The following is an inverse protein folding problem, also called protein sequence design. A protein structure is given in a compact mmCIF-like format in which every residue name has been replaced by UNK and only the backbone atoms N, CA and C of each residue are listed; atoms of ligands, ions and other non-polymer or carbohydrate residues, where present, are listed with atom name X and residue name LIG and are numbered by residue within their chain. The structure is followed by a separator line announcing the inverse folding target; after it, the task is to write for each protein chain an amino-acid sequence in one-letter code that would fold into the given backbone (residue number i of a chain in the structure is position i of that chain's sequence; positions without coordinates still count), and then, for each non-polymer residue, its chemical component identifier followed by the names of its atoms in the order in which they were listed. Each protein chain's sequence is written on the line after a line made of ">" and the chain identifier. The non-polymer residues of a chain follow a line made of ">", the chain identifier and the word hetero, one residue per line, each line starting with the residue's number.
data_IF_477593263526
#
_entry.id   IF_477593263526
#
_cell.length_a   1.000
_cell.length_b   1.000
_cell.length_c   1.000
_cell.angle_alpha   90.00
_cell.angle_beta   90.00
_cell.angle_gamma   90.00
#
_symmetry.space_group_name_H-M   'P 1'
#
loop_
_entity.id
_entity.type
_entity.pdbx_description
1 polymer ?
#
# COMPACT_ATOMS: atom_id res chain seq x y z
N UNK A 1 9.94 19.52 2.09
CA UNK A 1 9.11 18.39 1.37
C UNK A 1 8.20 18.86 2.07
N UNK A 2 6.85 19.01 1.68
CA UNK A 2 5.13 19.07 1.95
C UNK A 2 5.15 17.49 2.59
N UNK A 3 4.50 17.03 3.46
CA UNK A 3 3.87 16.27 3.72
C UNK A 3 2.32 15.89 3.15
N UNK A 4 2.14 14.42 2.53
CA UNK A 4 1.32 13.92 1.79
C UNK A 4 0.30 13.17 2.66
N UNK A 5 0.72 12.38 3.60
CA UNK A 5 -0.07 11.51 4.46
C UNK A 5 0.53 11.81 5.35
N UNK A 6 -0.61 12.16 7.06
CA UNK A 6 0.21 11.97 7.97
C UNK A 6 -0.53 11.38 9.07
N UNK A 7 0.40 10.33 9.74
CA UNK A 7 -0.50 9.45 10.73
C UNK A 7 0.12 10.48 12.14
N UNK A 8 -0.96 11.16 12.94
CA UNK A 8 -0.49 11.41 14.45
C UNK A 8 -0.95 11.44 15.54
N UNK A 9 -0.10 10.40 16.13
CA UNK A 9 -0.35 9.85 17.44
C UNK A 9 -1.25 8.64 17.64
N UNK A 10 -1.36 8.17 16.42
CA UNK A 10 -2.92 6.94 16.06
C UNK A 10 -2.85 5.62 17.37
N UNK A 11 -3.92 5.63 17.78
CA UNK A 11 -4.26 4.80 17.95
C UNK A 11 -5.41 3.98 17.59
N UNK A 12 -5.21 2.60 17.82
CA UNK A 12 -6.43 2.07 17.32
C UNK A 12 -6.92 0.40 18.40
N UNK A 13 -7.87 0.34 18.75
CA UNK A 13 -8.25 -0.78 19.34
C UNK A 13 -9.25 -1.86 18.83
N UNK A 14 -9.48 -2.99 19.45
CA UNK A 14 -10.54 -3.93 18.14
C UNK A 14 -11.11 -4.48 19.86
N UNK A 15 -12.43 -4.13 19.97
CA UNK A 15 -12.77 -4.36 21.43
C UNK A 15 -11.53 -4.09 22.83
N UNK A 16 -11.34 -5.34 23.11
CA UNK A 16 -10.19 -5.10 24.15
C UNK A 16 -9.02 -5.11 23.76
N UNK A 17 -8.86 -5.31 22.65
CA UNK A 17 -7.23 -5.74 21.86
C UNK A 17 -6.99 -4.19 21.49
N UNK A 18 -6.29 -3.74 22.04
CA UNK A 18 -5.24 -2.54 21.45
C UNK A 18 -4.22 -2.69 20.27
N UNK A 19 -4.23 -2.11 19.29
CA UNK A 19 -3.47 -2.53 18.00
C UNK A 19 -2.29 -1.89 17.80
N UNK A 20 -2.79 -0.48 17.76
CA UNK A 20 -1.86 0.77 17.82
C UNK A 20 -1.29 1.63 18.67
N UNK A 21 -0.30 1.83 19.21
CA UNK A 21 0.10 2.69 20.41
C UNK A 21 0.78 3.92 20.09
N UNK A 22 0.57 4.85 19.48
CA UNK A 22 0.50 6.27 19.77
C UNK A 22 1.18 6.52 18.05
N UNK A 23 1.00 5.36 16.91
CA UNK A 23 1.82 5.47 15.70
C UNK A 23 1.96 6.80 14.88
N UNK A 24 3.00 7.20 15.50
CA UNK A 24 3.46 8.73 13.62
C UNK A 24 4.05 8.01 12.94
N UNK A 25 3.49 8.87 11.55
CA UNK A 25 4.45 7.97 10.45
C UNK A 25 4.07 9.47 9.36
N UNK A 26 5.16 9.69 8.51
CA UNK A 26 4.55 11.01 7.90
C UNK A 26 5.61 10.55 6.19
N UNK A 27 4.47 10.69 5.36
CA UNK A 27 4.81 10.26 3.85
C UNK A 27 4.82 11.96 3.09
N UNK A 28 5.91 12.26 2.72
CA UNK A 28 6.31 13.88 1.47
C UNK A 28 5.76 13.50 0.27
N UNK A 29 5.53 13.88 -0.47
CA UNK A 29 5.32 14.54 -1.99
C UNK A 29 6.15 13.99 -2.80
N UNK A 30 5.67 12.54 -3.41
CA UNK A 30 7.00 11.97 -4.47
C UNK A 30 7.49 11.11 -3.50
N UNK A 31 8.17 11.22 -2.03
CA UNK A 31 8.91 10.32 -0.82
C UNK A 31 7.72 8.70 -1.13
N UNK A 32 8.53 7.89 -0.49
CA UNK A 32 8.40 6.99 0.15
C UNK A 32 8.66 6.45 1.01
N UNK A 33 7.81 5.54 1.72
CA UNK A 33 8.63 4.91 3.09
C UNK A 33 7.98 3.61 3.49
N UNK A 34 8.46 2.75 3.54
CA UNK A 34 8.48 1.27 4.05
C UNK A 34 8.13 1.12 5.07
N UNK A 35 7.19 0.77 5.76
CA UNK A 35 6.47 0.24 7.18
C UNK A 35 7.13 -1.35 7.25
N UNK A 36 7.66 -1.39 8.10
CA UNK A 36 8.61 -2.95 8.05
C UNK A 36 8.35 -3.51 10.08
N UNK A 37 8.06 -5.03 10.11
CA UNK A 37 7.85 -5.43 10.94
C UNK A 37 6.92 -6.92 11.29
N UNK A 38 7.55 -7.58 12.22
CA UNK A 38 6.55 -9.24 12.23
C UNK A 38 5.81 -9.02 11.88
N UNK A 39 4.91 -10.34 11.95
CA UNK A 39 3.52 -10.61 11.73
C UNK A 39 2.88 -10.21 13.15
N UNK A 40 1.21 -9.49 13.21
CA UNK A 40 0.62 -9.18 14.37
C UNK A 40 1.58 -8.10 14.60
N UNK A 41 2.91 -7.34 13.90
CA UNK A 41 3.12 -6.13 14.40
C UNK A 41 2.30 -4.89 14.62
N UNK A 42 1.08 -4.59 13.54
CA UNK A 42 -0.06 -3.75 13.44
C UNK A 42 -0.13 -3.44 12.47
N UNK A 43 1.28 -3.56 11.53
CA UNK A 43 1.35 -3.09 9.90
C UNK A 43 -0.04 -2.59 9.31
N UNK A 44 -0.33 -3.80 9.34
CA UNK A 44 -2.19 -3.88 8.01
C UNK A 44 -3.02 -2.92 8.69
N UNK A 45 -3.32 -2.93 10.24
CA UNK A 45 -3.85 -1.62 10.88
C UNK A 45 -3.39 -0.45 10.58
N UNK A 46 -2.15 0.12 10.35
CA UNK A 46 -1.78 0.92 9.90
C UNK A 46 -2.27 1.50 8.38
N UNK A 47 -1.96 0.68 7.31
CA UNK A 47 -2.31 0.74 6.07
C UNK A 47 -4.11 1.30 6.09
N UNK A 48 -5.24 0.39 7.13
CA UNK A 48 -6.49 0.57 7.15
C UNK A 48 -6.56 1.74 7.19
N UNK A 49 -5.99 2.38 8.43
CA UNK A 49 -5.79 3.77 9.29
C UNK A 49 -5.69 4.82 8.43
N UNK A 50 -4.79 5.09 7.56
CA UNK A 50 -3.96 5.24 6.56
C UNK A 50 -4.88 5.84 5.07
N UNK A 51 -5.74 5.16 5.35
CA UNK A 51 -6.51 4.69 3.97
C UNK A 51 -8.38 4.41 4.72
N UNK A 52 -8.59 4.88 5.51
CA UNK A 52 -10.21 5.47 6.21
C UNK A 52 -10.23 3.95 6.40
N UNK A 53 -10.09 2.94 6.28
CA UNK A 53 -10.71 1.63 6.50
C UNK A 53 -11.13 1.02 7.89
N UNK A 54 -10.55 1.98 8.62
CA UNK A 54 -10.29 2.05 10.35
C UNK A 54 -10.11 3.41 11.05
N UNK A 55 -11.09 3.74 11.85
CA UNK A 55 -11.21 5.07 12.26
C UNK A 55 -10.12 4.77 13.57
N UNK A 56 -9.33 5.63 13.36
CA UNK A 56 -8.63 5.67 14.84
C UNK A 56 -9.20 5.91 15.96
N UNK A 57 -8.24 5.00 17.60
CA UNK A 57 -9.81 5.31 18.69
C UNK A 57 -9.32 6.82 19.00
N UNK A 58 -8.25 7.22 18.72
CA UNK A 58 -7.27 8.87 18.96
C UNK A 58 -6.32 9.02 18.24
N UNK A 59 -5.59 10.48 18.10
CA UNK A 59 -4.48 10.53 17.02
C UNK A 59 -5.33 11.30 15.73
N UNK A 60 -4.87 12.03 14.76
CA UNK A 60 -5.60 11.78 13.63
C UNK A 60 -4.22 11.63 12.38
N UNK A 61 -5.30 12.12 10.90
CA UNK A 61 -5.11 11.43 9.66
C UNK A 61 -5.00 12.55 8.80
N UNK A 62 -4.50 12.97 8.52
CA UNK A 62 -4.05 13.97 7.67
C UNK A 62 -3.48 13.85 5.96
N UNK A 63 -4.16 14.58 5.01
CA UNK A 63 -3.71 14.16 3.59
C UNK A 63 -4.00 15.39 3.34
N UNK A 64 -2.41 16.04 2.76
CA UNK A 64 -2.23 17.20 1.95
C UNK A 64 -2.57 18.45 3.17
N UNK A 65 -2.06 18.37 4.72
CA UNK A 65 -2.86 18.90 5.83
C UNK A 65 -4.10 18.61 6.38
N UNK A 66 -5.46 18.22 5.53
CA UNK A 66 -6.72 17.98 5.65
C UNK A 66 -6.63 17.05 6.41
N UNK A 67 -7.29 16.92 7.46
CA UNK A 67 -7.73 16.28 8.39
C UNK A 67 -8.73 15.02 8.03
N UNK A 68 -8.59 14.40 7.85
CA UNK A 68 -9.65 13.63 7.03
C UNK A 68 -9.77 11.97 8.39
N UNK A 69 -9.31 12.39 9.53
CA UNK A 69 -9.87 11.71 10.88
C UNK A 69 -11.22 11.00 10.99
N UNK A 70 -11.52 9.31 11.03
CA UNK A 70 -12.95 9.11 11.31
C UNK A 70 -14.11 9.37 10.14
N UNK A 71 -13.69 10.20 8.96
CA UNK A 71 -14.22 9.96 7.32
C UNK A 71 -14.24 8.46 6.84
N UNK A 72 -15.16 8.79 5.86
CA UNK A 72 -15.75 7.57 5.21
C UNK A 72 -14.44 7.17 4.68
N UNK A 73 -14.36 6.00 3.79
CA UNK A 73 -13.01 5.39 2.84
C UNK A 73 -13.24 6.28 1.58
N UNK A 74 -14.34 6.55 0.78
CA UNK A 74 -14.47 7.14 -0.23
C UNK A 74 -13.99 8.28 0.23
N UNK A 75 -13.93 9.68 1.07
CA UNK A 75 -13.19 10.49 1.03
C UNK A 75 -12.03 10.39 1.11
N UNK A 76 -11.42 9.87 1.54
CA UNK A 76 -9.81 9.02 1.51
C UNK A 76 -9.31 9.21 0.02
N UNK A 77 -10.22 8.24 -1.11
CA UNK A 77 -10.05 8.12 -2.38
C UNK A 77 -10.30 9.26 -2.93
N UNK A 78 -11.15 10.31 -2.51
CA UNK A 78 -11.43 11.72 -3.53
C UNK A 78 -10.26 12.67 -3.19
N UNK A 79 -9.58 12.51 -2.05
CA UNK A 79 -8.25 13.10 -1.43
C UNK A 79 -7.00 12.64 -2.28
N UNK A 80 -6.96 11.99 -2.76
CA UNK A 80 -5.92 10.99 -3.64
C UNK A 80 -5.00 9.88 -3.21
N UNK A 81 -5.82 9.33 -2.25
CA UNK A 81 -5.35 8.32 -1.32
C UNK A 81 -5.92 6.51 -1.82
N UNK A 82 -4.72 5.88 -2.67
CA UNK A 82 -4.82 4.93 -3.49
C UNK A 82 -4.35 3.28 -2.22
N UNK A 83 -5.23 2.66 -2.07
CA UNK A 83 -4.63 1.62 -1.33
C UNK A 83 -4.81 0.14 -2.09
N UNK A 84 -3.75 -0.52 -2.26
CA UNK A 84 -3.51 -1.54 -2.71
C UNK A 84 -3.75 -2.99 -1.36
N UNK A 85 -4.50 -3.39 -1.14
CA UNK A 85 -4.62 -4.70 0.44
C UNK A 85 -4.11 -5.67 -0.12
N UNK A 86 -3.40 -6.58 1.03
CA UNK A 86 -2.94 -7.57 0.89
C UNK A 86 -4.09 -8.57 0.23
N UNK A 87 -4.11 -9.28 -0.57
CA UNK A 87 -4.76 -10.54 -1.01
C UNK A 87 -4.88 -10.16 -2.54
N UNK A 88 -6.10 -11.27 -3.01
CA UNK A 88 -6.52 -10.82 -4.39
C UNK A 88 -7.57 -10.39 -4.15
N UNK A 89 -7.47 -8.81 -4.13
CA UNK A 89 -8.55 -8.04 -3.97
C UNK A 89 -9.22 -7.41 -5.52
N UNK A 90 -9.78 -9.08 -6.41
CA UNK A 90 -9.92 -9.02 -8.08
C UNK A 90 -11.65 -9.75 -7.40
N UNK A 91 -12.53 -9.52 -8.74
CA UNK A 91 -13.71 -9.99 -8.59
C UNK A 91 -13.23 -11.22 -9.40
N UNK A 92 -13.68 -12.16 -8.88
CA UNK A 92 -13.14 -13.73 -9.29
C UNK A 92 -14.03 -14.21 -10.76
N UNK A 93 -15.26 -13.92 -10.27
CA UNK A 93 -16.16 -14.10 -11.62
C UNK A 93 -16.91 -13.13 -13.01
N UNK A 94 -15.82 -11.95 -12.48
CA UNK A 94 -15.49 -11.03 -14.12
C UNK A 94 -14.26 -11.54 -14.04
N UNK A 95 -14.09 -10.92 -16.29
CA UNK A 95 -13.10 -11.04 -16.95
C UNK A 95 -12.14 -9.72 -16.65
N UNK A 96 -10.98 -10.21 -16.70
CA UNK A 96 -10.41 -9.00 -16.23
C UNK A 96 -10.47 -7.55 -16.79
N UNK A 97 -11.01 -7.23 -18.20
CA UNK A 97 -11.89 -6.26 -18.44
C UNK A 97 -12.98 -5.23 -17.70
N UNK A 98 -13.75 -6.40 -17.30
CA UNK A 98 -14.95 -6.33 -16.29
C UNK A 98 -14.46 -5.59 -15.06
N UNK A 99 -13.44 -6.24 -14.35
CA UNK A 99 -12.68 -5.84 -13.10
C UNK A 99 -12.21 -4.09 -13.18
N UNK A 100 -11.67 -4.10 -14.14
CA UNK A 100 -10.83 -2.94 -14.54
C UNK A 100 -11.94 -1.50 -15.04
N UNK A 101 -12.88 -2.35 -15.38
CA UNK A 101 -14.37 -1.45 -16.22
C UNK A 101 -15.03 -1.38 -14.77
N UNK A 102 -15.46 -1.78 -13.81
CA UNK A 102 -15.85 -1.54 -12.41
C UNK A 102 -15.53 -0.28 -11.94
N UNK A 103 -13.70 -0.78 -11.29
CA UNK A 103 -13.32 0.08 -10.93
C UNK A 103 -13.26 1.66 -11.27
N UNK A 104 -13.03 1.55 -12.59
CA UNK A 104 -12.96 2.98 -13.93
C UNK A 104 -13.93 3.71 -14.28
N UNK A 105 -15.11 2.66 -14.05
CA UNK A 105 -16.27 3.66 -14.69
C UNK A 105 -17.28 4.64 -13.91
N UNK A 106 -16.67 4.08 -12.40
CA UNK A 106 -16.89 5.31 -10.96
C UNK A 106 -16.32 6.21 -10.88
N UNK A 107 -14.97 6.48 -11.31
CA UNK A 107 -13.95 7.62 -11.50
C UNK A 107 -14.12 8.18 -12.17
N UNK A 108 -14.37 7.29 -13.75
CA UNK A 108 -14.06 8.40 -14.66
C UNK A 108 -15.11 8.76 -16.15
N UNK A 109 -16.47 8.17 -15.42
CA UNK A 109 -17.55 7.97 -16.59
C UNK A 109 -17.17 7.23 -17.54
N UNK A 110 -18.27 7.24 -17.82
CA UNK A 110 -18.20 6.74 -19.83
C UNK A 110 -17.39 7.68 -20.58
N UNK A 111 -16.94 8.57 -20.83
CA UNK A 111 -16.27 9.37 -21.59
C UNK A 111 -14.81 8.87 -21.12
N UNK A 112 -14.00 8.58 -20.09
CA UNK A 112 -12.78 8.55 -19.44
C UNK A 112 -12.56 7.16 -18.87
N UNK A 113 -13.23 6.38 -19.48
CA UNK A 113 -13.35 4.65 -19.45
C UNK A 113 -12.02 4.04 -20.53
N UNK A 114 -12.37 4.33 -21.49
CA UNK A 114 -11.55 3.88 -22.63
C UNK A 114 -10.09 4.40 -22.39
N UNK A 115 -9.33 5.36 -22.10
CA UNK A 115 -8.24 5.66 -21.53
C UNK A 115 -7.86 5.64 -20.52
N UNK A 116 -8.66 4.94 -19.64
CA UNK A 116 -8.43 4.45 -18.01
C UNK A 116 -7.92 3.04 -18.54
N UNK A 117 -8.61 2.54 -19.24
CA UNK A 117 -8.11 0.55 -19.95
C UNK A 117 -6.82 0.77 -20.31
N UNK A 118 -6.92 1.58 -21.42
CA UNK A 118 -5.97 1.58 -22.06
C UNK A 118 -4.38 1.94 -21.33
N UNK A 119 -4.23 3.10 -20.28
CA UNK A 119 -3.22 3.07 -19.46
C UNK A 119 -2.82 1.94 -18.56
N UNK A 120 -4.17 1.17 -17.99
CA UNK A 120 -3.98 0.34 -17.39
C UNK A 120 -3.35 -0.88 -17.87
N UNK A 121 -3.87 -1.61 -19.64
CA UNK A 121 -2.76 -2.20 -20.11
C UNK A 121 -1.32 -2.04 -20.39
N UNK A 122 -0.94 -0.36 -20.67
CA UNK A 122 -0.14 -0.15 -21.02
C UNK A 122 1.30 -0.13 -19.21
N UNK A 123 0.42 0.01 -18.18
CA UNK A 123 1.56 -0.43 -16.65
C UNK A 123 1.59 -1.93 -16.99
N UNK A 124 0.45 -2.87 -17.27
CA UNK A 124 -0.17 -4.41 -16.73
C UNK A 124 -0.01 -4.87 -18.58
N UNK A 125 0.91 -5.13 -19.52
CA UNK A 125 0.49 -5.47 -21.10
C UNK A 125 0.32 -6.85 -20.43
N UNK A 126 0.35 -7.72 -19.78
CA UNK A 126 -0.22 -9.38 -19.76
C UNK A 126 -1.31 -9.15 -19.37
N UNK A 127 -1.96 -8.29 -18.53
CA UNK A 127 -3.67 -7.79 -18.29
C UNK A 127 -4.33 -7.59 -19.86
N UNK A 128 -3.47 -7.01 -20.55
CA UNK A 128 -4.13 -6.41 -21.82
C UNK A 128 -4.29 -8.05 -22.68
N UNK A 129 -3.54 -8.99 -23.09
CA UNK A 129 -3.53 -9.95 -23.74
C UNK A 129 -4.70 -10.93 -23.16
N UNK A 130 -4.93 -10.61 -21.89
CA UNK A 130 -5.69 -11.73 -21.22
C UNK A 130 -7.51 -11.25 -20.72
N UNK A 131 -7.68 -9.95 -21.80
CA UNK A 131 -8.60 -8.93 -21.39
C UNK A 131 -10.12 -9.67 -21.00
N UNK A 132 -10.27 -10.46 -21.85
CA UNK A 132 -11.73 -11.35 -21.67
C UNK A 132 -11.40 -12.64 -20.88
N UNK A 133 -10.23 -13.10 -20.75
CA UNK A 133 -10.17 -14.34 -19.26
C UNK A 133 -10.54 -13.87 -17.97
N UNK A 134 -11.33 -15.07 -17.58
CA UNK A 134 -11.91 -14.73 -15.89
C UNK A 134 -10.97 -14.52 -14.73
N UNK A 135 -11.26 -13.99 -13.92
CA UNK A 135 -10.14 -13.55 -13.40
C UNK A 135 -9.44 -14.29 -12.19
N UNK A 136 -10.46 -14.66 -11.75
CA UNK A 136 -10.61 -16.18 -10.84
C UNK A 136 -9.95 -17.47 -11.15
N UNK A 137 -9.21 -17.16 -12.69
CA UNK A 137 -8.51 -18.25 -13.50
C UNK A 137 -7.48 -17.99 -13.91
N UNK A 138 -6.84 -17.09 -13.62
CA UNK A 138 -5.75 -16.15 -13.51
C UNK A 138 -4.68 -16.79 -12.24
N UNK A 139 -3.31 -16.58 -12.76
CA UNK A 139 -2.12 -17.20 -11.73
C UNK A 139 -2.55 -15.94 -10.40
N UNK A 140 -1.78 -16.18 -9.57
CA UNK A 140 -1.84 -15.71 -8.46
C UNK A 140 -0.72 -13.97 -8.83
N UNK A 141 0.21 -14.25 -8.92
CA UNK A 141 0.55 -12.84 -9.81
C UNK A 141 0.10 -12.18 -10.79
N UNK A 142 -0.48 -12.63 -12.14
CA UNK A 142 -1.67 -11.69 -12.57
C UNK A 142 -3.20 -11.02 -11.84
N UNK A 143 -3.22 -12.16 -10.83
CA UNK A 143 -4.61 -11.46 -9.98
C UNK A 143 -4.00 -10.36 -9.33
N UNK A 144 -3.18 -10.32 -8.42
CA UNK A 144 -2.35 -9.27 -7.83
C UNK A 144 -1.86 -7.85 -9.17
N UNK A 145 -1.30 -8.20 -9.89
CA UNK A 145 -1.04 -7.17 -10.78
C UNK A 145 -3.09 -6.78 -11.50
N UNK A 146 -3.95 -7.22 -11.30
CA UNK A 146 -4.90 -6.89 -11.80
C UNK A 146 -5.74 -6.04 -10.55
N UNK A 147 -5.46 -6.46 -9.30
CA UNK A 147 -5.62 -5.58 -8.14
C UNK A 147 -4.83 -4.69 -8.06
N UNK A 148 -4.00 -4.10 -8.25
CA UNK A 148 -3.07 -2.94 -8.46
C UNK A 148 -3.63 -1.75 -9.76
N UNK A 149 -3.66 -2.70 -10.63
CA UNK A 149 -3.95 -1.77 -11.67
C UNK A 149 -5.42 -1.78 -11.61
N UNK A 150 -6.43 -2.02 -10.95
CA UNK A 150 -7.65 -1.21 -10.55
C UNK A 150 -7.51 -0.02 -9.54
N UNK A 151 -6.93 0.09 -8.68
CA UNK A 151 -6.46 1.58 -7.76
C UNK A 151 -5.79 2.31 -8.13
N UNK A 152 -4.63 1.72 -9.38
CA UNK A 152 -4.04 2.72 -10.52
C UNK A 152 -4.58 3.33 -11.04
N UNK A 153 -6.06 3.87 -11.35
CA UNK A 153 -7.18 4.38 -12.36
C UNK A 153 -6.65 5.90 -13.05
N UNK A 154 -6.01 6.42 -11.57
CA UNK A 154 -5.32 7.84 -11.58
C UNK A 154 -4.28 8.05 -10.64
N UNK A 155 -2.76 9.01 -11.17
CA UNK A 155 -1.83 8.79 -10.71
C UNK A 155 -2.35 9.17 -8.91
N UNK A 156 -2.52 8.28 -7.85
CA UNK A 156 -3.03 8.89 -6.65
C UNK A 156 -1.51 9.87 -5.93
N UNK A 157 -1.96 10.98 -5.38
CA UNK A 157 -1.13 11.28 -4.47
C UNK A 157 -0.57 10.57 -3.04
N UNK A 158 -1.24 9.49 -3.05
CA UNK A 158 -0.64 8.26 -1.90
C UNK A 158 -0.63 6.99 -2.78
N UNK A 159 -0.05 6.13 -2.67
CA UNK A 159 -0.10 4.53 -2.55
C UNK A 159 -0.01 3.77 -1.56
N UNK A 160 -0.79 3.24 -0.97
CA UNK A 160 -0.57 2.29 0.05
C UNK A 160 -0.57 0.86 -0.24
N UNK A 161 0.50 0.44 -0.17
CA UNK A 161 0.98 -0.76 -0.72
C UNK A 161 1.22 -1.96 0.40
N UNK A 162 0.39 -2.68 0.77
CA UNK A 162 -0.26 -3.84 2.09
C UNK A 162 0.05 -5.19 1.14
N UNK A 163 1.42 -5.76 2.06
CA UNK A 163 1.90 -6.82 1.90
C UNK A 163 1.99 -7.71 -0.07
N UNK A 164 2.28 -6.39 -0.69
CA UNK A 164 1.87 -6.98 -1.99
C UNK A 164 3.01 -7.98 -2.19
N UNK A 165 4.21 -8.45 -1.98
CA UNK A 165 4.91 -9.59 -2.06
C UNK A 165 4.17 -11.48 -1.69
N UNK A 166 3.15 -10.99 -0.85
CA UNK A 166 2.97 -12.24 -0.12
C UNK A 166 2.40 -13.04 -0.85
N UNK A 167 3.15 -14.72 -0.70
CA UNK A 167 3.02 -15.90 -1.56
C UNK A 167 3.27 -15.82 -3.05
N UNK A 168 4.08 -14.62 -3.39
CA UNK A 168 3.90 -14.46 -4.98
C UNK A 168 5.56 -15.33 -5.38
N UNK A 169 5.31 -15.56 -6.41
CA UNK A 169 6.93 -16.32 -7.17
C UNK A 169 7.71 -15.49 -7.15
N UNK A 170 9.29 -15.31 -7.04
CA UNK A 170 10.45 -13.98 -6.89
C UNK A 170 10.20 -13.51 -8.09
N UNK A 171 10.26 -14.15 -9.42
CA UNK A 171 9.91 -13.67 -10.50
C UNK A 171 8.99 -12.68 -11.15
N UNK A 172 7.59 -12.70 -10.17
CA UNK A 172 6.57 -11.96 -10.30
C UNK A 172 6.61 -10.76 -8.66
N UNK A 173 7.05 -11.21 -7.79
CA UNK A 173 8.07 -9.91 -6.75
C UNK A 173 8.71 -8.89 -7.59
N UNK A 174 9.82 -8.90 -8.25
CA UNK A 174 10.34 -8.27 -9.24
C UNK A 174 9.02 -7.40 -10.02
N UNK A 175 8.71 -7.88 -10.85
CA UNK A 175 7.10 -7.30 -11.62
C UNK A 175 6.50 -6.54 -10.52
N UNK A 176 5.97 -6.70 -9.58
CA UNK A 176 5.52 -5.73 -9.36
C UNK A 176 6.09 -4.56 -8.76
N UNK A 177 7.14 -4.90 -8.57
CA UNK A 177 8.35 -4.01 -7.62
C UNK A 177 9.01 -2.80 -9.26
N UNK A 178 8.99 -3.33 -9.95
CA UNK A 178 9.29 -2.59 -11.45
C UNK A 178 8.31 -1.98 -11.67
N UNK A 179 7.01 -1.94 -11.61
CA UNK A 179 5.61 -1.29 -11.79
C UNK A 179 5.91 -0.55 -10.27
N UNK A 180 6.00 -0.88 -9.80
CA UNK A 180 5.87 0.36 -8.12
C UNK A 180 7.00 1.66 -8.10
N UNK A 181 8.18 0.86 -8.56
CA UNK A 181 9.11 2.02 -9.52
C UNK A 181 8.58 3.09 -10.20
N UNK A 182 8.19 2.68 -11.44
CA UNK A 182 7.44 3.15 -12.09
C UNK A 182 6.42 4.20 -11.72
N UNK A 183 5.31 4.11 -10.83
CA UNK A 183 4.74 4.39 -10.68
C UNK A 183 5.22 5.71 -9.53
N UNK A 184 6.36 5.49 -8.88
CA UNK A 184 7.44 6.73 -7.93
C UNK A 184 7.66 7.57 -8.76
N UNK A 185 8.46 7.16 -10.01
CA UNK A 185 8.77 7.48 -11.15
C UNK A 185 8.29 9.46 -11.40
N UNK A 186 6.85 8.17 -11.68
CA UNK A 186 6.03 9.23 -12.14
C UNK A 186 5.30 10.22 -10.91
N UNK A 187 5.80 10.33 -10.00
CA UNK A 187 5.81 11.46 -8.71
C UNK A 187 4.76 10.64 -7.49
N UNK A 188 4.19 10.05 -7.39
CA UNK A 188 3.58 8.85 -6.44
C UNK A 188 3.89 8.79 -5.37
N UNK A 189 3.61 9.56 -4.44
CA UNK A 189 3.89 9.19 -3.25
C UNK A 189 3.35 7.72 -2.63
N UNK A 190 4.47 6.78 -1.57
CA UNK A 190 4.03 5.70 -1.20
C UNK A 190 4.27 6.06 0.22
N UNK A 191 3.51 4.65 0.57
CA UNK A 191 3.35 3.63 2.03
C UNK A 191 3.54 2.32 1.85
N UNK A 192 4.41 1.60 1.79
CA UNK A 192 5.00 0.05 1.14
C UNK A 192 5.03 -0.54 2.45
N UNK A 193 4.45 -1.38 3.18
CA UNK A 193 3.73 -2.12 4.03
C UNK A 193 4.15 -3.64 3.75
N UNK A 194 5.79 -3.90 4.41
CA UNK A 194 6.10 -4.75 4.16
C UNK A 194 5.94 -6.17 5.13
N UNK A 195 6.38 -7.39 4.89
CA UNK A 195 7.54 -8.01 6.02
C UNK A 195 8.99 -8.21 5.21
N UNK A 196 8.89 -8.46 4.35
CA UNK A 196 10.38 -8.47 3.33
C UNK A 196 11.16 -7.11 3.35
N UNK A 197 12.42 -7.35 3.75
CA UNK A 197 13.20 -5.65 3.91
C UNK A 197 13.64 -5.96 2.48
N UNK A 198 14.50 -6.59 2.03
CA UNK A 198 15.21 -6.54 0.43
C UNK A 198 14.67 -5.82 -0.68
N UNK A 199 13.43 -6.13 -1.24
CA UNK A 199 12.95 -5.32 -1.87
C UNK A 199 12.27 -3.40 -1.36
N UNK A 200 11.75 -3.70 0.01
CA UNK A 200 11.37 -2.38 -0.04
C UNK A 200 12.28 -1.28 0.62
N UNK A 201 13.61 -1.93 0.96
CA UNK A 201 14.87 -0.99 1.03
C UNK A 201 15.10 -0.30 -0.36
N UNK A 202 14.83 -1.30 -1.36
CA UNK A 202 15.39 -0.52 -2.60
C UNK A 202 14.43 0.29 -3.37
N UNK A 203 13.14 0.02 -2.98
CA UNK A 203 12.24 1.03 -3.28
C UNK A 203 12.02 2.37 -2.33
N UNK A 204 12.15 2.24 -1.29
CA UNK A 204 11.61 3.67 -0.88
C UNK A 204 12.90 4.39 0.34
N UNK A 205 12.80 5.58 0.44
CA UNK A 205 13.36 6.55 1.07
C UNK A 205 14.01 6.58 2.33
N UNK A 206 12.79 5.98 2.99
CA UNK A 206 12.78 5.74 4.51
C UNK A 206 12.45 4.90 4.89
N UNK A 207 12.28 4.02 6.03
CA UNK A 207 12.05 2.74 7.11
C UNK A 207 11.23 3.74 8.02
N UNK A 208 10.18 2.69 8.67
CA UNK A 208 9.76 3.09 10.11
C UNK A 208 9.59 1.33 10.21
N UNK A 209 10.00 0.93 11.69
CA UNK A 209 10.31 -0.54 12.01
C UNK A 209 8.72 -0.63 13.12
N UNK A 210 7.97 -1.37 12.79
CA UNK A 210 6.99 -1.53 13.96
C UNK A 210 6.82 -2.53 14.73
N UNK A 211 7.05 -2.48 15.84
CA UNK A 211 6.86 -3.46 16.88
C UNK A 211 5.50 -3.56 17.88
N UNK A 212 5.00 -4.23 18.11
CA UNK A 212 4.30 -4.44 19.14
C UNK A 212 2.98 -3.26 18.95
N UNK A 213 2.91 -3.17 17.89
CA UNK A 213 1.89 -1.64 17.61
C UNK A 213 2.72 -0.13 17.67
N UNK A 214 3.72 0.00 18.10
CA UNK A 214 4.55 1.31 17.99
C UNK A 214 5.36 1.12 17.25
N UNK A 215 5.77 2.20 16.22
CA UNK A 215 7.48 2.42 15.52
C UNK A 215 8.05 2.87 16.88
N UNK A 216 9.11 1.77 16.93
CA UNK A 216 10.36 1.79 17.23
C UNK A 216 11.67 2.36 16.75
N UNK A 217 11.93 2.72 15.62
CA UNK A 217 12.70 3.28 14.52
C UNK A 217 12.13 4.06 13.36
N UNK A 218 12.70 5.04 13.21
CA UNK A 218 12.27 5.56 11.94
C UNK A 218 13.98 6.27 11.46
N UNK A 219 13.82 5.88 10.30
CA UNK A 219 15.18 6.50 9.52
C UNK A 219 15.43 6.49 8.05
N UNK A 220 16.46 6.87 7.37
CA UNK A 220 17.09 6.79 6.41
C UNK A 220 17.03 5.11 5.83
N UNK A 221 16.50 4.58 4.50
CA UNK A 221 16.58 3.55 3.90
C UNK A 221 17.48 2.32 4.08
N UNK A 222 18.79 3.18 3.67
CA UNK A 222 20.11 3.09 3.91
C UNK A 222 21.12 2.38 5.19
N UNK A 223 20.13 3.07 6.14
CA UNK A 223 20.51 3.02 7.80
C UNK A 223 19.72 1.34 7.95
N UNK A 224 18.35 1.36 7.40
CA UNK A 224 17.56 0.64 8.08
C UNK A 224 18.51 -1.01 7.93
N UNK A 225 18.99 -1.30 7.19
CA UNK A 225 20.12 -2.29 7.22
C UNK A 225 20.56 -2.79 8.39
N UNK A 226 21.56 -2.04 8.58
CA UNK A 226 22.35 -1.99 10.05
C UNK A 226 21.14 -1.89 10.88
N UNK A 227 20.43 -1.31 11.65
CA UNK A 227 19.40 -1.81 12.45
C UNK A 227 18.90 -2.69 12.53
N UNK A 228 18.05 -3.33 11.75
CA UNK A 228 17.71 -4.68 11.33
C UNK A 228 18.26 -5.74 11.74
N UNK A 229 19.70 -5.71 11.27
CA UNK A 229 20.60 -6.73 11.26
C UNK A 229 21.16 -7.08 13.01
N UNK A 230 21.43 -5.47 13.75
CA UNK A 230 21.10 -5.67 15.32
C UNK A 230 20.67 -6.01 15.77
N UNK A 231 19.14 -5.67 15.36
CA UNK A 231 17.78 -6.42 16.31
C UNK A 231 17.56 -7.63 16.21
N UNK A 232 17.90 -8.50 15.01
CA UNK A 232 17.81 -10.27 15.11
C UNK A 232 18.82 -10.42 15.77
N UNK A 233 19.84 -10.26 16.11
CA UNK A 233 21.09 -11.06 16.78
C UNK A 233 20.99 -9.90 18.31
N UNK A 234 19.47 -9.28 18.84
CA UNK A 234 19.96 -8.72 19.96
C UNK A 234 18.31 -9.59 20.77
N UNK A 235 17.44 -10.35 19.48
CA UNK A 235 16.15 -10.94 20.29
C UNK A 235 16.67 -12.74 20.30
N UNK A 236 17.96 -12.96 20.30
CA UNK A 236 18.25 -14.16 20.17
C UNK A 236 18.58 -14.39 21.28
N UNK A 237 19.03 -14.08 22.21
CA UNK A 237 19.56 -14.33 23.99
C UNK A 237 19.29 -14.12 25.18
N UNK A 238 17.74 -14.35 25.12
CA UNK A 238 16.54 -14.53 26.53
C UNK A 238 15.90 -15.64 26.33
N UNK A 239 16.47 -16.81 26.72
CA UNK A 239 15.56 -17.52 27.23
C UNK A 239 16.34 -18.88 27.90
#
# INVERSE_FOLDING_TARGET
>A
MNPVLELREVNVSYGPFRALFGVSLTVVAGGSVALLGANGAGKTTVARVASGLVAPTSGSVLVDGEDLTGVRPHQYARAGVAHAPEGRSVFATLTVAENLRLSFHRTHGASGLTRALDRAYDLFPQLGDRRSQIAGTLSGGEQRMLSIARVLVDPPKVLIADELSLGLAPIIIDEVYRTLRAIREAGTAMLIVEQQVGQALQLCDRVAVLAHGAVEWEGPADEAGDVMVGRMFTTGGDR
#
